data_IF_010706039323
#
_entry.id   IF_010706039323
#
_cell.length_a   1.000
_cell.length_b   1.000
_cell.length_c   1.000
_cell.angle_alpha   90.00
_cell.angle_beta   90.00
_cell.angle_gamma   90.00
#
_symmetry.space_group_name_H-M   'P 1'
#
loop_
_entity.id
_entity.type
_entity.pdbx_description
1 polymer ?
#
# COMPACT_ATOMS: atom_id res chain seq x y z
N UNK A 1 -63.49 27.38 -3.37
CA UNK A 1 -62.37 27.23 -4.25
C UNK A 1 -61.22 27.23 -3.11
N UNK A 2 -60.40 26.16 -3.10
CA UNK A 2 -59.92 25.42 -2.17
C UNK A 2 -58.21 25.30 -2.68
N UNK A 3 -57.66 26.18 -2.75
CA UNK A 3 -55.95 26.06 -3.59
C UNK A 3 -55.03 25.40 -2.49
N UNK A 4 -55.29 24.15 -2.49
CA UNK A 4 -54.46 22.98 -1.78
C UNK A 4 -54.05 21.72 -2.15
N UNK A 5 -53.87 21.82 -3.33
CA UNK A 5 -53.36 20.49 -3.95
C UNK A 5 -52.54 20.53 -5.50
N UNK A 6 -50.84 21.27 -4.89
CA UNK A 6 -50.26 21.02 -6.21
C UNK A 6 -48.57 21.79 -5.46
N UNK A 7 -48.57 21.36 -4.36
CA UNK A 7 -47.14 21.06 -3.50
C UNK A 7 -46.63 19.90 -3.56
N UNK A 8 -47.12 18.85 -3.52
CA UNK A 8 -46.93 17.16 -3.06
C UNK A 8 -45.93 17.17 -3.75
N UNK A 9 -45.93 17.04 -5.46
CA UNK A 9 -44.99 16.00 -6.07
C UNK A 9 -43.41 16.55 -6.47
N UNK A 10 -43.36 17.92 -6.15
CA UNK A 10 -41.98 19.00 -6.50
C UNK A 10 -41.03 18.43 -5.52
N UNK A 11 -41.50 18.13 -4.40
CA UNK A 11 -40.80 17.97 -3.11
C UNK A 11 -39.93 16.56 -2.50
N UNK A 12 -40.48 15.95 -3.46
CA UNK A 12 -39.77 14.36 -3.47
C UNK A 12 -38.91 14.02 -4.61
N UNK A 13 -38.64 14.71 -5.75
CA UNK A 13 -37.84 14.47 -6.96
C UNK A 13 -37.00 14.97 -6.39
N UNK A 14 -36.49 16.17 -5.93
CA UNK A 14 -35.54 16.76 -5.04
C UNK A 14 -34.30 16.02 -4.19
N UNK A 15 -35.37 14.74 -3.67
CA UNK A 15 -34.37 13.93 -2.17
C UNK A 15 -33.61 12.80 -3.43
N UNK A 16 -34.29 12.96 -4.73
CA UNK A 16 -33.46 11.41 -5.31
C UNK A 16 -32.28 11.64 -6.17
N UNK A 17 -31.79 13.34 -6.66
CA UNK A 17 -30.40 13.67 -7.19
C UNK A 17 -29.41 13.58 -5.95
N UNK A 18 -29.51 13.71 -4.48
CA UNK A 18 -28.73 13.64 -3.39
C UNK A 18 -27.68 12.35 -3.18
N UNK A 19 -28.37 10.99 -4.00
CA UNK A 19 -27.41 9.91 -3.62
C UNK A 19 -27.01 9.30 -4.88
N UNK A 20 -26.45 10.50 -5.46
CA UNK A 20 -25.65 10.45 -6.67
C UNK A 20 -23.91 10.54 -6.45
N UNK A 21 -23.45 9.19 -6.68
CA UNK A 21 -22.38 8.77 -6.55
C UNK A 21 -21.24 8.59 -4.58
N UNK A 22 -21.86 7.68 -4.05
CA UNK A 22 -21.11 6.94 -3.24
C UNK A 22 -19.45 6.71 -4.03
N UNK A 23 -18.77 7.76 -4.48
CA UNK A 23 -17.70 7.09 -4.75
C UNK A 23 -16.97 6.35 -3.99
N UNK A 24 -16.61 4.58 -4.45
CA UNK A 24 -16.18 4.13 -3.80
C UNK A 24 -14.85 4.41 -4.30
N UNK A 25 -14.13 4.98 -3.33
CA UNK A 25 -12.80 5.27 -3.11
C UNK A 25 -12.02 3.84 -2.99
N UNK A 26 -12.28 2.90 -5.02
CA UNK A 26 -10.77 1.90 -4.55
C UNK A 26 -9.63 2.91 -5.11
N UNK A 27 -9.03 2.56 -3.65
CA UNK A 27 -7.58 2.46 -4.23
C UNK A 27 -7.37 2.23 -5.19
N UNK A 28 -6.40 3.09 -6.19
CA UNK A 28 -6.21 1.81 -7.41
C UNK A 28 -5.27 0.93 -6.48
N UNK A 29 -5.03 -0.06 -7.54
CA UNK A 29 -3.83 -1.23 -6.77
C UNK A 29 -3.10 -0.71 -7.34
N UNK A 30 -2.35 0.11 -6.59
CA UNK A 30 -0.69 0.62 -7.09
C UNK A 30 0.26 0.46 -5.89
N UNK A 31 1.38 0.30 -6.77
CA UNK A 31 2.92 0.25 -5.93
C UNK A 31 2.98 1.41 -5.60
N UNK A 32 3.44 2.10 -4.26
CA UNK A 32 4.27 3.64 -4.50
C UNK A 32 5.68 3.00 -3.96
N UNK A 33 6.52 3.86 -4.37
CA UNK A 33 7.83 3.06 -4.30
C UNK A 33 8.53 5.41 -4.13
N UNK A 34 9.59 5.28 -2.75
CA UNK A 34 10.06 6.68 -2.48
C UNK A 34 11.43 6.08 -3.16
N UNK A 35 11.62 6.70 -3.95
CA UNK A 35 13.19 6.98 -4.82
C UNK A 35 12.77 5.78 -5.74
N UNK A 36 14.08 5.81 -5.90
CA UNK A 36 14.37 4.53 -7.05
C UNK A 36 15.84 3.52 -6.65
N UNK A 37 15.96 2.52 -6.90
CA UNK A 37 16.84 1.70 -6.58
C UNK A 37 17.88 1.92 -6.94
N UNK A 38 18.26 3.12 -8.17
CA UNK A 38 19.64 3.03 -8.60
C UNK A 38 19.89 4.48 -7.95
N UNK A 39 19.53 5.26 -7.04
CA UNK A 39 20.03 6.44 -6.02
C UNK A 39 20.12 5.69 -4.92
N UNK A 40 19.42 4.46 -4.66
CA UNK A 40 20.09 3.67 -3.05
C UNK A 40 21.61 3.30 -3.75
N UNK A 41 21.57 2.41 -4.93
CA UNK A 41 22.72 1.53 -4.70
C UNK A 41 24.12 2.68 -5.60
N UNK A 42 24.06 3.75 -5.65
CA UNK A 42 25.11 5.03 -5.79
C UNK A 42 25.39 5.89 -4.86
N UNK A 43 24.96 5.48 -3.76
CA UNK A 43 24.88 6.02 -1.94
C UNK A 43 24.14 7.02 -1.71
N UNK A 44 22.89 7.39 -2.23
CA UNK A 44 22.39 8.61 -1.57
C UNK A 44 20.92 7.56 -0.49
N UNK A 45 21.70 8.06 0.89
CA UNK A 45 21.13 7.11 2.14
C UNK A 45 20.35 8.29 2.91
N UNK A 46 19.91 9.58 1.98
CA UNK A 46 19.81 10.34 3.13
C UNK A 46 18.14 10.73 2.17
N UNK A 47 17.31 9.97 2.99
CA UNK A 47 16.04 10.26 2.29
C UNK A 47 15.37 11.51 3.02
N UNK A 48 14.48 11.61 1.72
CA UNK A 48 13.04 13.01 2.43
C UNK A 48 11.84 12.24 2.85
N UNK A 49 11.90 11.07 2.98
CA UNK A 49 10.22 10.49 2.91
C UNK A 49 10.17 10.20 4.23
N UNK A 50 9.31 10.82 5.09
CA UNK A 50 8.34 10.38 6.42
C UNK A 50 7.87 9.05 6.28
N UNK A 51 8.29 8.33 7.66
CA UNK A 51 6.85 7.05 7.80
C UNK A 51 5.47 7.63 8.34
N UNK A 52 5.36 8.92 8.60
CA UNK A 52 3.97 9.78 8.24
C UNK A 52 3.42 10.05 6.90
N UNK A 53 4.14 9.88 6.01
CA UNK A 53 4.23 10.09 4.46
C UNK A 53 4.00 8.65 4.04
N UNK A 54 4.85 7.86 4.13
CA UNK A 54 4.83 6.35 3.51
C UNK A 54 3.11 5.57 4.36
N UNK A 55 3.16 5.76 5.21
CA UNK A 55 2.00 5.05 6.58
C UNK A 55 1.18 5.77 5.00
N UNK A 56 0.57 6.83 4.77
CA UNK A 56 -0.43 7.27 3.63
C UNK A 56 -0.84 6.84 2.44
N UNK A 57 0.12 5.83 1.84
CA UNK A 57 0.44 5.44 0.48
C UNK A 57 0.60 3.81 0.89
N UNK A 58 0.71 3.17 1.87
CA UNK A 58 0.27 1.53 2.08
C UNK A 58 0.43 0.93 3.67
N UNK A 59 0.12 -0.05 3.80
CA UNK A 59 -0.10 -0.61 4.73
C UNK A 59 1.12 -2.03 4.69
N UNK A 60 1.17 -2.33 3.55
CA UNK A 60 2.00 -3.56 3.89
C UNK A 60 3.26 -3.02 2.98
N UNK A 61 5.02 -3.83 2.75
CA UNK A 61 5.90 -3.36 1.94
C UNK A 61 7.04 -3.97 2.73
N UNK A 62 8.52 -3.05 2.19
CA UNK A 62 9.78 -3.15 2.53
C UNK A 62 10.02 -2.03 1.97
N UNK A 63 11.71 -1.66 2.75
CA UNK A 63 12.93 -1.02 2.22
C UNK A 63 13.73 -0.60 3.71
N UNK A 64 14.49 0.34 3.22
CA UNK A 64 15.36 0.67 4.74
C UNK A 64 15.19 2.39 5.41
N UNK A 65 16.00 2.45 6.24
CA UNK A 65 15.74 3.83 7.06
C UNK A 65 17.38 4.52 6.45
N UNK A 66 16.94 6.01 6.84
CA UNK A 66 18.25 7.16 6.43
C UNK A 66 19.91 6.83 6.84
N UNK A 67 20.70 6.68 6.05
CA UNK A 67 21.47 5.85 6.83
C UNK A 67 22.08 4.43 6.54
N UNK A 68 21.39 3.65 5.70
CA UNK A 68 21.22 2.29 5.99
C UNK A 68 21.03 1.95 7.48
N UNK A 69 19.88 2.19 8.77
CA UNK A 69 20.48 2.21 9.59
C UNK A 69 18.87 0.70 9.57
N UNK A 70 19.39 -0.25 8.94
CA UNK A 70 18.50 -1.41 9.11
C UNK A 70 17.38 -1.17 8.05
N UNK A 71 16.61 -2.88 8.27
CA UNK A 71 15.45 -2.95 6.86
C UNK A 71 14.27 -2.60 7.73
N UNK A 72 13.27 -2.09 6.83
CA UNK A 72 12.10 -1.76 7.03
C UNK A 72 10.84 -2.69 6.72
N UNK A 73 10.58 -3.24 7.82
CA UNK A 73 8.95 -4.42 7.16
C UNK A 73 7.85 -3.50 7.34
N UNK A 74 7.03 -3.42 6.65
CA UNK A 74 5.42 -3.17 7.11
C UNK A 74 4.34 -3.71 7.09
N UNK A 75 3.48 -4.29 7.58
CA UNK A 75 2.80 -5.35 7.95
C UNK A 75 1.20 -5.02 8.56
N UNK A 76 0.05 -5.50 8.33
CA UNK A 76 -0.92 -5.07 8.46
C UNK A 76 -1.16 -3.45 9.23
N UNK A 77 -0.13 -2.36 8.34
CA UNK A 77 -0.72 -1.51 8.84
C UNK A 77 0.59 -0.88 9.74
N UNK A 78 1.68 -1.65 10.44
CA UNK A 78 2.51 -1.65 11.74
C UNK A 78 3.86 -1.47 10.85
N UNK A 79 4.75 -0.51 10.66
CA UNK A 79 5.72 -0.51 10.60
C UNK A 79 6.88 -0.98 11.58
N UNK A 80 7.92 -1.67 11.20
CA UNK A 80 9.45 -2.00 12.31
C UNK A 80 10.52 -1.72 11.51
N UNK A 81 11.52 -1.57 12.62
CA UNK A 81 13.00 -1.72 11.89
C UNK A 81 13.78 -2.79 12.52
N UNK A 82 14.06 -3.41 11.32
CA UNK A 82 15.65 -4.45 11.91
C UNK A 82 16.52 -4.01 11.43
N UNK A 83 17.11 -4.16 12.94
CA UNK A 83 18.53 -3.69 12.94
C UNK A 83 19.49 -4.38 12.99
N UNK A 84 21.11 -4.04 12.34
CA UNK A 84 21.79 -5.15 12.39
C UNK A 84 22.27 -6.14 13.54
N UNK A 85 21.70 -5.45 14.97
CA UNK A 85 22.20 -6.78 16.15
C UNK A 85 21.02 -7.37 15.89
N UNK A 86 19.73 -7.40 15.80
CA UNK A 86 18.67 -8.69 15.60
C UNK A 86 17.45 -7.99 16.16
N UNK A 87 17.87 -6.90 16.78
CA UNK A 87 16.69 -6.25 17.62
C UNK A 87 15.38 -5.46 16.34
N UNK A 88 14.24 -5.82 16.79
CA UNK A 88 12.95 -5.16 15.74
C UNK A 88 12.37 -4.33 16.75
N UNK A 89 12.13 -2.57 16.24
CA UNK A 89 11.64 -2.05 17.19
C UNK A 89 10.30 -1.38 16.00
N UNK A 90 9.48 -1.00 16.60
CA UNK A 90 8.24 0.14 16.25
C UNK A 90 8.98 1.40 15.55
N UNK A 91 8.97 1.94 14.77
CA UNK A 91 9.06 2.72 13.81
C UNK A 91 8.42 4.15 14.37
N UNK A 92 8.95 5.40 14.58
CA UNK A 92 8.56 6.92 14.50
C UNK A 92 8.23 7.11 13.57
N UNK A 93 6.54 7.94 13.54
CA UNK A 93 6.27 8.69 12.03
C UNK A 93 7.31 9.70 11.72
N UNK A 94 8.78 10.49 12.46
CA UNK A 94 9.37 11.12 11.93
C UNK A 94 10.47 10.16 11.56
N UNK A 95 10.84 9.14 11.44
CA UNK A 95 11.86 8.31 10.79
C UNK A 95 11.32 8.75 9.65
N UNK A 96 12.60 8.61 8.66
CA UNK A 96 12.86 8.86 6.97
C UNK A 96 12.91 7.84 6.52
N UNK A 97 13.14 7.76 5.33
CA UNK A 97 13.63 6.43 4.28
C UNK A 97 14.09 7.23 2.83
N UNK A 98 15.41 6.32 2.62
CA UNK A 98 15.99 7.05 1.56
C UNK A 98 15.14 6.00 0.32
N UNK A 99 14.93 4.80 0.83
CA UNK A 99 14.07 4.38 -0.20
C UNK A 99 12.92 2.99 0.21
N UNK A 100 11.73 2.90 -0.10
CA UNK A 100 10.92 2.22 0.27
C UNK A 100 9.61 1.89 -0.83
N UNK A 101 9.50 0.51 -0.97
CA UNK A 101 7.84 -0.21 -1.51
C UNK A 101 6.98 -0.48 -0.73
N UNK A 102 5.87 0.26 -0.80
CA UNK A 102 4.80 -0.29 -0.06
C UNK A 102 3.19 -0.29 -0.95
N UNK A 103 2.49 -0.86 -0.53
CA UNK A 103 1.12 -0.37 -1.16
C UNK A 103 -0.23 -0.90 -0.09
N UNK A 104 -1.02 -0.77 -0.58
CA UNK A 104 -2.52 -0.72 0.60
C UNK A 104 -2.92 -2.27 -0.24
N UNK A 105 -2.55 -3.68 0.64
CA UNK A 105 -2.34 -4.86 0.45
C UNK A 105 -4.10 -5.46 0.45
N UNK A 106 -4.60 -5.95 -0.45
CA UNK A 106 -5.80 -6.13 -0.83
C UNK A 106 -5.33 -7.65 -1.65
N UNK A 107 -5.46 -8.92 -0.87
CA UNK A 107 -5.40 -10.18 -1.81
C UNK A 107 -6.15 -10.12 -2.84
N UNK A 108 -5.78 -10.57 -4.53
CA UNK A 108 -6.88 -11.08 -4.97
C UNK A 108 -6.85 -12.59 -5.38
N UNK A 109 -5.87 -13.17 -5.00
CA UNK A 109 -5.61 -15.05 -5.29
C UNK A 109 -5.05 -14.94 -3.95
N UNK A 110 -5.68 -16.06 -3.19
CA UNK A 110 -5.45 -17.17 -2.04
C UNK A 110 -4.87 -18.16 -2.70
N UNK A 111 -3.95 -19.11 -2.86
CA UNK A 111 -3.77 -20.72 -3.26
C UNK A 111 -3.31 -20.96 -1.95
N UNK A 112 -3.68 -23.01 -1.76
CA UNK A 112 -2.57 -23.46 -1.03
C UNK A 112 -1.37 -23.87 -1.25
N UNK A 113 -0.56 -23.32 -0.82
CA UNK A 113 1.16 -23.74 -0.81
C UNK A 113 1.87 -25.21 0.07
N UNK A 114 1.95 -26.09 -0.92
CA UNK A 114 2.87 -27.59 -0.37
C UNK A 114 3.74 -26.83 0.69
N UNK A 115 4.55 -25.63 -0.08
CA UNK A 115 5.67 -25.19 0.66
C UNK A 115 6.89 -25.48 -0.50
N UNK A 116 8.07 -24.75 -0.40
CA UNK A 116 9.41 -24.97 -1.10
C UNK A 116 10.21 -24.95 -0.32
N UNK A 117 11.63 -25.97 -0.45
CA UNK A 117 12.70 -26.03 0.10
C UNK A 117 13.38 -25.13 0.18
N UNK A 118 13.37 -23.82 -0.80
CA UNK A 118 14.62 -23.38 -0.35
C UNK A 118 13.50 -21.67 -1.60
N UNK A 119 14.39 -20.86 -1.16
CA UNK A 119 13.83 -19.19 -2.35
C UNK A 119 13.37 -19.35 -3.92
N UNK A 120 14.71 -20.15 -4.15
CA UNK A 120 14.57 -20.57 -6.01
C UNK A 120 13.09 -21.31 -6.47
N UNK A 121 13.09 -22.30 -5.36
CA UNK A 121 12.09 -23.13 -5.28
C UNK A 121 10.87 -22.70 -5.50
N UNK A 122 10.85 -21.40 -4.20
CA UNK A 122 9.68 -20.92 -4.22
C UNK A 122 9.34 -19.94 -5.49
N UNK A 123 10.30 -19.34 -6.15
CA UNK A 123 10.59 -18.77 -7.55
C UNK A 123 9.82 -19.13 -8.49
N UNK A 124 10.17 -20.67 -8.88
CA UNK A 124 9.81 -21.55 -10.15
C UNK A 124 8.39 -21.79 -9.53
N UNK A 125 7.67 -22.04 -8.76
CA UNK A 125 6.30 -22.08 -8.09
C UNK A 125 5.49 -20.90 -8.23
N UNK A 126 5.81 -19.69 -8.16
CA UNK A 126 5.30 -18.27 -8.32
C UNK A 126 4.96 -17.75 -10.05
N UNK A 127 6.22 -18.23 -10.59
CA UNK A 127 6.03 -18.12 -11.99
C UNK A 127 5.10 -19.11 -12.94
N UNK A 128 4.86 -19.97 -12.21
CA UNK A 128 4.01 -21.09 -13.10
C UNK A 128 2.26 -20.44 -12.78
N UNK A 129 1.99 -19.65 -11.29
CA UNK A 129 0.95 -19.35 -11.05
C UNK A 129 0.53 -18.10 -11.39
N UNK A 130 1.81 -17.02 -11.49
CA UNK A 130 1.72 -15.43 -11.87
C UNK A 130 1.41 -15.24 -13.28
N UNK A 131 0.40 -14.34 -14.19
CA UNK A 131 -0.07 -14.72 -15.39
C UNK A 131 0.61 -13.83 -16.08
N UNK A 132 1.79 -12.80 -15.50
CA UNK A 132 2.83 -12.62 -16.49
C UNK A 132 3.83 -11.77 -15.80
N UNK A 133 5.39 -11.86 -16.41
CA UNK A 133 6.29 -11.42 -15.43
C UNK A 133 6.29 -9.60 -15.84
N UNK A 134 5.50 -9.06 -16.67
CA UNK A 134 5.33 -7.70 -17.22
C UNK A 134 4.75 -6.60 -16.13
N UNK A 135 4.04 -7.40 -15.11
CA UNK A 135 3.26 -6.67 -13.76
C UNK A 135 4.05 -6.53 -12.33
N UNK A 136 4.01 -5.83 -11.41
CA UNK A 136 4.10 -5.85 -9.96
C UNK A 136 2.74 -6.64 -9.48
N UNK A 137 3.74 -7.60 -8.52
CA UNK A 137 3.01 -8.39 -7.17
C UNK A 137 2.91 -8.02 -6.13
N UNK A 138 2.28 -8.14 -4.96
CA UNK A 138 2.13 -8.41 -4.28
C UNK A 138 1.35 -9.50 -2.83
#
# INVERSE_FOLDING_TARGET
MNPLRLIGPLSLLTLVLITGCSHCNRKTDSLYQASTIDALLVGIYDGSTTFADLKRNGDFGLGTFDALDGEMIAIDGTFYQAKADGTVLPVDDTAKTPFAVVKFFSPDTKLPFSGAKDLNSLMVELDKILPTPNYFYA
#
